data_IF_226790221970
#
_entry.id   IF_226790221970
#
_cell.length_a   1.000
_cell.length_b   1.000
_cell.length_c   1.000
_cell.angle_alpha   90.00
_cell.angle_beta   90.00
_cell.angle_gamma   90.00
#
_symmetry.space_group_name_H-M   'P 1'
#
loop_
_entity.id
_entity.type
_entity.pdbx_description
1 polymer ?
#
# COMPACT_ATOMS: atom_id res chain seq x y z
N UNK A 1 26.65 -3.79 11.20
CA UNK A 1 26.25 -3.69 9.43
C UNK A 1 26.46 -4.83 8.32
N UNK A 2 25.36 -4.95 7.95
CA UNK A 2 25.20 -6.52 7.33
C UNK A 2 24.71 -6.17 5.66
N UNK A 3 24.59 -4.95 5.45
CA UNK A 3 24.39 -4.90 3.96
C UNK A 3 25.40 -4.14 3.43
N UNK A 4 25.97 -3.73 2.36
CA UNK A 4 26.91 -3.48 1.85
C UNK A 4 26.27 -3.12 0.46
N UNK A 5 26.79 -1.79 0.33
CA UNK A 5 27.20 -1.75 -1.83
C UNK A 5 27.05 -2.24 -2.52
N UNK A 6 27.98 -2.95 -2.57
CA UNK A 6 28.85 -4.20 -3.08
C UNK A 6 29.58 -5.26 -2.21
N UNK A 7 29.15 -6.47 -2.26
CA UNK A 7 28.71 -7.91 -1.69
C UNK A 7 29.57 -8.99 -2.53
N UNK A 8 30.47 -9.50 -2.13
CA UNK A 8 30.74 -10.94 -2.38
C UNK A 8 29.86 -11.74 -3.21
N UNK A 9 29.76 -11.92 -5.09
CA UNK A 9 28.72 -13.11 -5.12
C UNK A 9 29.04 -14.82 -4.34
N UNK A 10 30.01 -15.02 -3.92
CA UNK A 10 30.46 -15.92 -2.99
C UNK A 10 31.65 -16.42 -2.06
N UNK A 11 31.45 -17.23 -1.25
CA UNK A 11 32.24 -17.30 -0.07
C UNK A 11 33.74 -17.39 -0.44
N UNK A 12 33.90 -17.96 -1.98
CA UNK A 12 35.53 -17.66 -2.37
C UNK A 12 35.90 -15.86 -2.67
N UNK A 13 35.21 -15.19 -2.50
CA UNK A 13 35.24 -13.86 -2.78
C UNK A 13 36.11 -13.10 -1.99
N UNK A 14 37.32 -12.10 -2.39
CA UNK A 14 37.61 -11.24 -0.65
C UNK A 14 36.73 -10.28 -0.66
N UNK A 15 36.05 -10.20 0.78
CA UNK A 15 35.49 -9.18 1.32
C UNK A 15 36.42 -7.86 1.30
N UNK A 16 35.96 -6.45 0.91
CA UNK A 16 36.65 -4.94 1.22
C UNK A 16 35.69 -4.34 1.76
N UNK A 17 35.81 -3.46 2.99
CA UNK A 17 35.14 -1.90 2.90
C UNK A 17 36.16 -1.19 3.70
N UNK A 18 35.77 0.08 3.60
CA UNK A 18 36.24 1.22 4.47
C UNK A 18 36.15 0.63 5.75
N UNK A 19 34.96 0.12 6.35
CA UNK A 19 34.62 0.02 7.75
C UNK A 19 35.65 -1.20 8.38
N UNK A 20 36.25 -2.08 7.08
CA UNK A 20 37.05 -2.93 8.26
C UNK A 20 38.29 -2.61 9.54
N UNK A 21 38.36 -3.03 10.53
CA UNK A 21 39.18 -2.21 11.13
C UNK A 21 38.98 -1.39 12.10
N UNK A 22 37.45 -0.58 12.29
CA UNK A 22 37.21 -0.01 12.78
C UNK A 22 36.57 -0.46 14.29
N UNK A 23 36.90 0.08 15.31
CA UNK A 23 36.91 -0.83 16.83
C UNK A 23 35.46 -0.44 16.92
N UNK A 24 34.55 0.57 16.31
CA UNK A 24 32.97 0.87 17.09
C UNK A 24 32.44 0.27 15.80
N UNK A 25 32.46 -0.45 14.90
CA UNK A 25 31.65 -1.06 13.94
C UNK A 25 31.59 -2.86 14.14
N UNK A 26 30.56 -3.02 14.14
CA UNK A 26 30.58 -4.45 13.69
C UNK A 26 29.81 -4.86 12.47
N UNK A 27 30.79 -6.04 11.97
CA UNK A 27 30.50 -6.51 10.27
C UNK A 27 29.92 -7.54 10.48
N UNK A 28 28.78 -8.09 9.48
CA UNK A 28 28.14 -9.64 9.69
C UNK A 28 27.70 -9.65 8.61
N UNK A 29 27.75 -11.03 7.99
CA UNK A 29 27.41 -11.67 6.75
C UNK A 29 25.56 -10.86 6.15
N UNK A 30 25.32 -10.87 5.08
CA UNK A 30 24.22 -10.37 4.54
C UNK A 30 23.26 -11.63 4.99
N UNK A 31 22.96 -12.52 5.72
CA UNK A 31 22.54 -13.82 5.94
C UNK A 31 20.97 -13.68 6.44
N UNK A 32 20.74 -12.77 6.97
CA UNK A 32 18.84 -12.30 7.58
C UNK A 32 18.18 -13.01 7.17
N UNK A 33 18.26 -13.04 6.06
CA UNK A 33 16.81 -13.51 5.51
C UNK A 33 17.13 -14.92 4.70
N UNK A 34 18.55 -15.79 5.13
CA UNK A 34 19.34 -17.01 4.37
C UNK A 34 19.08 -18.37 5.16
N UNK A 35 18.52 -18.02 6.60
CA UNK A 35 18.03 -19.11 7.05
C UNK A 35 16.84 -19.72 7.04
N UNK A 36 16.28 -21.21 6.82
CA UNK A 36 14.94 -21.14 6.62
C UNK A 36 14.08 -21.07 7.83
N UNK A 37 14.05 -21.19 8.68
CA UNK A 37 13.42 -20.15 9.59
C UNK A 37 13.20 -18.31 9.28
N UNK A 38 14.33 -17.89 9.00
CA UNK A 38 14.04 -16.57 8.53
C UNK A 38 12.97 -16.46 7.02
N UNK A 39 13.26 -17.64 5.91
CA UNK A 39 12.19 -17.69 4.50
C UNK A 39 10.81 -18.41 5.06
N UNK A 40 10.58 -18.63 6.24
CA UNK A 40 8.99 -19.42 6.51
C UNK A 40 8.67 -17.73 7.30
N UNK A 41 9.43 -17.36 8.69
CA UNK A 41 8.33 -15.74 8.28
C UNK A 41 8.14 -14.58 7.41
N UNK A 42 9.42 -14.54 6.64
CA UNK A 42 8.83 -13.50 5.45
C UNK A 42 7.91 -13.98 5.02
N UNK A 43 7.95 -15.62 4.12
CA UNK A 43 6.92 -15.73 3.47
C UNK A 43 5.46 -15.53 3.99
N UNK A 44 5.21 -16.07 5.72
CA UNK A 44 4.13 -15.26 6.38
C UNK A 44 4.14 -13.99 6.37
N UNK A 45 4.86 -13.29 6.42
CA UNK A 45 4.70 -12.06 7.00
C UNK A 45 4.07 -11.43 5.64
N UNK A 46 4.87 -11.67 4.31
CA UNK A 46 4.45 -10.98 3.17
C UNK A 46 2.92 -11.31 2.76
N UNK A 47 2.71 -12.87 2.80
CA UNK A 47 1.37 -13.52 2.53
C UNK A 47 0.11 -12.62 3.31
N UNK A 48 0.49 -12.48 4.32
CA UNK A 48 -0.43 -11.82 5.43
C UNK A 48 -0.41 -10.24 5.01
N UNK A 49 0.70 -9.77 4.48
CA UNK A 49 0.42 -8.16 4.25
C UNK A 49 -0.42 -8.11 3.00
N UNK A 50 0.14 -9.32 1.81
CA UNK A 50 -0.90 -9.68 -0.06
C UNK A 50 -1.87 -9.52 0.45
N UNK A 51 -3.03 -10.53 1.41
CA UNK A 51 -4.06 -10.80 2.01
C UNK A 51 -4.52 -9.26 2.68
N UNK A 52 -3.95 -9.17 3.44
CA UNK A 52 -4.39 -7.35 4.08
C UNK A 52 -4.84 -6.23 2.79
N UNK A 53 -3.89 -6.22 2.08
CA UNK A 53 -4.14 -5.05 0.91
C UNK A 53 -5.38 -6.06 -0.23
N UNK A 54 -5.62 -7.10 -0.38
CA UNK A 54 -6.38 -7.37 -1.09
C UNK A 54 -8.06 -7.41 -0.17
N UNK A 55 -7.71 -7.75 0.84
CA UNK A 55 -9.39 -7.50 1.43
C UNK A 55 -9.60 -6.23 2.31
N UNK A 56 -8.71 -5.56 2.50
CA UNK A 56 -9.16 -4.03 3.28
C UNK A 56 -8.13 -3.17 2.49
N UNK A 57 -7.31 -3.75 1.78
CA UNK A 57 -6.53 -2.69 0.81
C UNK A 57 -5.07 -1.51 2.14
N UNK A 58 -5.01 -2.11 3.12
CA UNK A 58 -3.71 -1.83 3.83
C UNK A 58 -2.73 -2.13 3.30
N UNK A 59 -2.30 -0.93 3.10
CA UNK A 59 -0.58 -0.83 2.64
C UNK A 59 0.85 -0.41 3.14
N UNK A 60 0.81 -1.22 4.74
CA UNK A 60 1.50 -1.60 5.24
C UNK A 60 2.78 -1.98 5.43
N UNK A 61 4.31 -1.29 5.30
CA UNK A 61 5.51 -2.16 5.34
C UNK A 61 5.44 -2.42 3.44
N UNK A 62 4.91 -1.28 2.54
CA UNK A 62 5.22 -1.17 1.24
C UNK A 62 6.22 0.14 1.56
N UNK A 63 7.57 -0.18 0.78
CA UNK A 63 8.47 0.72 0.64
C UNK A 63 8.71 1.63 -0.79
N UNK A 64 8.02 1.45 -1.18
CA UNK A 64 7.89 2.26 -3.27
C UNK A 64 6.27 2.54 -3.04
N UNK A 65 5.45 2.67 -2.18
CA UNK A 65 3.79 2.85 -2.41
C UNK A 65 3.23 3.18 -1.20
N UNK A 66 2.46 5.06 -1.18
CA UNK A 66 2.28 5.25 0.04
C UNK A 66 1.53 4.49 0.92
N UNK A 67 2.03 4.52 2.42
CA UNK A 67 1.51 3.55 3.76
C UNK A 67 0.54 3.83 4.24
N UNK A 68 -0.80 2.95 4.46
CA UNK A 68 -1.88 3.62 4.93
C UNK A 68 -2.24 2.45 5.72
N UNK A 69 -2.45 2.18 6.97
CA UNK A 69 -3.21 1.39 7.79
C UNK A 69 -4.11 1.56 8.15
N UNK A 70 -4.80 0.54 7.97
CA UNK A 70 -6.72 0.39 7.81
C UNK A 70 -7.13 -0.36 8.90
N UNK A 71 -8.39 0.06 9.46
CA UNK A 71 -8.81 -0.62 10.50
C UNK A 71 -9.82 -1.97 9.60
N UNK A 72 -10.07 -2.60 10.17
CA UNK A 72 -11.17 -3.71 9.72
C UNK A 72 -12.17 -3.08 9.36
N UNK A 73 -13.12 -3.71 7.54
CA UNK A 73 -14.28 -2.78 7.54
C UNK A 73 -15.27 -3.11 8.54
N UNK A 74 -16.04 -1.96 8.59
CA UNK A 74 -17.20 -2.04 9.17
C UNK A 74 -18.59 -2.55 8.41
N UNK A 75 -19.26 -1.19 8.14
CA UNK A 75 -20.40 -1.59 7.29
C UNK A 75 -19.92 -0.48 6.26
N UNK A 76 -20.64 -1.11 5.08
CA UNK A 76 -20.39 -0.21 3.58
C UNK A 76 -19.56 -0.87 2.43
N UNK A 77 -19.54 0.35 1.70
CA UNK A 77 -18.90 -0.32 0.22
C UNK A 77 -17.64 0.47 0.73
N UNK A 78 -15.98 -0.43 0.18
CA UNK A 78 -15.05 0.72 0.35
C UNK A 78 -14.34 0.48 -0.87
N UNK A 79 -13.86 1.93 -1.28
CA UNK A 79 -13.48 2.25 -2.79
C UNK A 79 -11.70 2.55 -2.12
N UNK A 80 -11.17 2.05 -3.44
CA UNK A 80 -9.58 2.21 -3.08
C UNK A 80 -9.65 3.34 -4.48
N UNK A 81 -9.26 4.15 -4.66
CA UNK A 81 -8.42 4.93 -5.79
C UNK A 81 -7.09 4.88 -5.31
N UNK A 82 -6.56 4.89 -6.69
CA UNK A 82 -4.96 5.37 -6.45
C UNK A 82 -5.01 6.29 -7.81
N UNK A 83 -4.35 7.45 -7.73
CA UNK A 83 -4.28 8.94 -8.75
C UNK A 83 -2.71 9.17 -8.13
N UNK A 84 -2.43 10.63 -9.27
CA UNK A 84 -1.46 11.34 -9.39
C UNK A 84 -1.63 12.36 -8.04
N UNK A 85 -0.39 12.50 -7.58
CA UNK A 85 -0.65 13.53 -6.54
C UNK A 85 -0.42 14.85 -6.94
N UNK A 86 -1.65 14.79 -7.95
CA UNK A 86 -2.65 16.48 -7.93
C UNK A 86 -3.23 17.39 -7.34
N UNK A 87 -3.36 18.88 -7.36
CA UNK A 87 -4.31 19.67 -6.53
C UNK A 87 -5.76 19.12 -7.24
N UNK A 88 -6.57 19.50 -6.49
CA UNK A 88 -8.22 19.01 -7.12
C UNK A 88 -8.93 17.99 -7.01
N UNK A 89 -7.73 16.47 -7.05
CA UNK A 89 -8.09 15.19 -7.29
C UNK A 89 -9.14 14.56 -6.59
N UNK A 90 -8.87 15.08 -4.85
CA UNK A 90 -9.92 14.28 -3.69
C UNK A 90 -11.05 15.19 -4.20
N UNK A 91 -11.02 16.39 -4.16
CA UNK A 91 -12.02 17.37 -4.81
C UNK A 91 -13.23 16.42 -5.57
N UNK A 92 -12.93 15.89 -6.73
CA UNK A 92 -13.48 15.74 -7.44
C UNK A 92 -14.02 14.24 -7.31
N UNK A 93 -13.73 13.60 -6.20
CA UNK A 93 -13.43 12.02 -5.47
C UNK A 93 -14.76 12.30 -5.27
N UNK A 94 -14.54 13.11 -4.32
CA UNK A 94 -15.81 13.77 -3.09
C UNK A 94 -16.93 14.08 -3.68
N UNK A 95 -17.19 14.79 -4.89
CA UNK A 95 -17.86 15.27 -5.94
C UNK A 95 -18.71 13.77 -6.59
N UNK A 96 -18.02 13.24 -7.18
CA UNK A 96 -18.39 11.62 -7.17
C UNK A 96 -19.61 11.09 -6.52
N UNK A 97 -19.01 10.71 -4.78
CA UNK A 97 -20.05 10.14 -3.84
C UNK A 97 -21.35 11.29 -3.70
N UNK A 98 -20.97 12.60 -3.71
CA UNK A 98 -22.31 13.12 -3.63
C UNK A 98 -22.96 13.50 -4.47
N UNK A 99 -22.72 13.51 -5.73
CA UNK A 99 -23.85 13.14 -6.85
C UNK A 99 -24.64 12.07 -6.88
N UNK A 100 -24.03 10.94 -6.82
CA UNK A 100 -24.32 9.80 -6.42
C UNK A 100 -25.17 9.12 -5.20
N UNK A 101 -25.17 10.69 -4.40
CA UNK A 101 -25.76 10.30 -3.03
C UNK A 101 -25.51 9.05 -1.89
N UNK A 102 -24.24 8.83 -2.17
CA UNK A 102 -23.18 7.98 -1.60
C UNK A 102 -22.83 9.38 -0.19
N UNK A 103 -22.75 8.79 1.02
CA UNK A 103 -22.49 9.08 2.55
C UNK A 103 -21.28 8.56 2.75
N UNK A 104 -20.22 9.26 2.36
CA UNK A 104 -19.09 8.90 3.14
C UNK A 104 -18.57 8.91 4.68
N UNK A 105 -18.40 8.11 5.03
CA UNK A 105 -18.22 7.34 6.48
C UNK A 105 -16.91 7.20 6.91
N UNK A 106 -15.52 7.09 6.18
CA UNK A 106 -14.17 7.62 6.44
C UNK A 106 -13.72 7.85 5.46
N UNK A 107 -12.27 8.31 5.40
CA UNK A 107 -11.78 8.46 4.49
C UNK A 107 -10.23 8.78 4.83
N UNK A 108 -9.29 7.91 3.91
CA UNK A 108 -8.28 7.46 4.78
C UNK A 108 -6.95 8.14 3.23
N UNK A 109 -6.21 9.00 3.49
CA UNK A 109 -5.52 9.59 2.34
C UNK A 109 -4.05 9.35 2.81
N UNK A 110 -3.10 8.77 2.00
CA UNK A 110 -1.71 9.30 2.20
C UNK A 110 -1.18 9.55 0.69
N UNK A 111 -0.14 10.48 0.72
CA UNK A 111 0.67 10.62 -0.69
C UNK A 111 2.22 10.08 -0.83
N UNK A 112 2.61 9.73 -1.52
CA UNK A 112 4.50 9.83 -1.47
C UNK A 112 5.31 9.72 -3.12
N UNK A 113 5.56 11.08 -3.07
CA UNK A 113 6.32 11.94 -4.34
C UNK A 113 4.88 11.78 -5.17
N UNK A 114 4.82 11.31 -6.24
CA UNK A 114 3.96 11.64 -7.57
C UNK A 114 2.51 10.55 -7.13
N UNK A 115 2.38 9.72 -6.03
CA UNK A 115 0.98 9.05 -5.87
C UNK A 115 0.49 9.53 -5.34
N UNK A 116 -0.79 9.56 -5.12
CA UNK A 116 -2.05 9.45 -4.04
C UNK A 116 -2.74 8.17 -3.68
N UNK A 117 -2.71 7.83 -3.15
CA UNK A 117 -3.54 6.61 -2.18
C UNK A 117 -4.93 6.81 -1.16
N UNK A 118 -6.06 6.83 -1.92
CA UNK A 118 -7.10 6.91 -0.75
C UNK A 118 -8.07 5.44 -0.71
N UNK A 119 -8.72 5.50 0.70
CA UNK A 119 -9.35 4.57 0.77
C UNK A 119 -10.74 5.30 1.59
N UNK A 120 -11.74 4.38 1.02
CA UNK A 120 -13.17 5.36 1.42
C UNK A 120 -13.82 4.62 1.58
N UNK A 121 -14.31 4.44 3.05
CA UNK A 121 -15.39 3.80 3.13
C UNK A 121 -16.89 4.18 2.88
N UNK A 122 -17.82 3.98 2.19
CA UNK A 122 -19.31 5.08 1.76
C UNK A 122 -20.05 4.07 2.14
N UNK A 123 -21.24 4.80 2.43
CA UNK A 123 -22.62 4.16 2.22
C UNK A 123 -23.60 4.48 1.24
N UNK A 124 -24.28 4.05 0.75
CA UNK A 124 -24.76 3.92 -0.35
C UNK A 124 -26.58 4.58 -0.31
N UNK A 125 -27.55 4.64 -0.83
CA UNK A 125 -28.59 5.03 -0.25
C UNK A 125 -29.06 4.04 -0.11
N UNK A 126 -29.25 2.61 -0.64
CA UNK A 126 -30.05 1.45 -0.11
C UNK A 126 -28.69 0.85 0.34
N UNK A 127 -29.15 -0.51 1.60
CA UNK A 127 -28.34 -1.50 2.37
C UNK A 127 -27.71 -2.25 0.61
N UNK A 128 -26.22 -2.56 1.02
CA UNK A 128 -26.23 -3.45 -0.32
C UNK A 128 -26.44 -3.12 -1.77
N UNK A 129 -26.21 -1.84 -2.30
CA UNK A 129 -26.36 -0.97 -3.09
C UNK A 129 -25.48 -1.44 -4.04
N UNK A 130 -24.62 -2.66 -4.55
CA UNK A 130 -24.01 -3.31 -5.36
C UNK A 130 -23.60 -2.41 -6.93
N UNK A 131 -24.90 -2.10 -7.44
CA UNK A 131 -25.22 -1.47 -8.73
C UNK A 131 -24.77 0.16 -8.53
N UNK A 132 -24.75 0.23 -7.64
CA UNK A 132 -24.55 2.25 -7.39
C UNK A 132 -23.32 1.92 -6.90
N UNK A 133 -22.71 0.94 -6.46
CA UNK A 133 -21.10 0.83 -5.97
C UNK A 133 -20.56 0.96 -7.51
N UNK A 134 -20.73 0.21 -8.08
CA UNK A 134 -20.47 0.30 -9.78
C UNK A 134 -20.36 1.11 -10.26
N UNK A 135 -21.65 2.13 -10.10
CA UNK A 135 -21.85 3.22 -10.57
C UNK A 135 -21.00 4.70 -10.56
N UNK A 136 -20.50 4.38 -9.33
CA UNK A 136 -18.87 5.11 -8.87
C UNK A 136 -17.70 4.76 -8.85
N UNK A 137 -17.82 3.83 -9.06
CA UNK A 137 -16.41 3.13 -9.58
C UNK A 137 -15.85 3.56 -10.82
N UNK A 138 -17.31 3.43 -11.70
CA UNK A 138 -16.87 4.06 -12.79
C UNK A 138 -16.75 5.42 -13.06
N UNK A 139 -17.48 6.38 -12.33
CA UNK A 139 -17.52 7.71 -12.20
C UNK A 139 -15.82 7.69 -11.75
N UNK A 140 -15.45 7.10 -10.80
CA UNK A 140 -13.87 7.55 -10.10
C UNK A 140 -13.02 7.35 -11.08
N UNK A 141 -13.07 5.85 -12.03
CA UNK A 141 -12.24 5.90 -13.07
C UNK A 141 -11.90 7.13 -13.99
N UNK A 142 -13.00 7.38 -14.29
CA UNK A 142 -13.24 8.85 -15.08
C UNK A 142 -12.04 9.99 -14.43
N UNK A 143 -11.89 9.97 -13.19
CA UNK A 143 -11.17 11.58 -12.91
C UNK A 143 -9.74 11.56 -13.81
N UNK A 144 -9.39 12.69 -13.89
CA UNK A 144 -8.18 12.91 -14.70
C UNK A 144 -7.30 12.73 -13.56
N UNK A 145 -6.06 11.71 -14.01
CA UNK A 145 -5.02 11.52 -12.46
C UNK A 145 -5.38 10.42 -12.38
N UNK A 146 -6.21 9.67 -12.50
CA UNK A 146 -6.64 8.27 -11.83
C UNK A 146 -5.64 7.28 -12.40
N UNK A 147 -4.70 6.67 -11.61
CA UNK A 147 -4.22 5.52 -12.10
C UNK A 147 -4.69 4.10 -11.96
N UNK A 148 -5.60 3.62 -11.08
CA UNK A 148 -6.50 3.14 -10.85
C UNK A 148 -7.77 3.00 -9.51
N UNK A 149 -8.84 2.43 -9.85
CA UNK A 149 -9.45 2.25 -8.74
C UNK A 149 -10.83 1.17 -8.81
N UNK A 150 -10.48 0.63 -7.69
CA UNK A 150 -11.60 -0.71 -7.44
C UNK A 150 -12.42 -0.79 -5.87
N UNK A 151 -13.44 -1.78 -5.86
CA UNK A 151 -13.95 -1.93 -4.88
C UNK A 151 -13.36 -2.93 -4.04
N UNK A 152 -13.52 -3.50 -2.83
CA UNK A 152 -13.94 -4.27 -1.98
C UNK A 152 -14.80 -4.44 -1.24
N UNK A 153 -15.28 -5.85 -1.54
CA UNK A 153 -16.65 -6.62 -1.00
C UNK A 153 -16.28 -7.45 0.26
#
# INVERSE_FOLDING_TARGET
VAVFPKEPASNKEKFETPLQGLHNVILTPHIGGSTGEAQERIGSEVARKLVDYSDIGSTVGAVNFPQVQLPPRHAGTRFIHIHANAPGVLNRMNDVFSRQGWNIAAQYLQTAGEIGYVVIDAEGPSAGDAEGARAVLADLRKIEGTIRARLLY
#
